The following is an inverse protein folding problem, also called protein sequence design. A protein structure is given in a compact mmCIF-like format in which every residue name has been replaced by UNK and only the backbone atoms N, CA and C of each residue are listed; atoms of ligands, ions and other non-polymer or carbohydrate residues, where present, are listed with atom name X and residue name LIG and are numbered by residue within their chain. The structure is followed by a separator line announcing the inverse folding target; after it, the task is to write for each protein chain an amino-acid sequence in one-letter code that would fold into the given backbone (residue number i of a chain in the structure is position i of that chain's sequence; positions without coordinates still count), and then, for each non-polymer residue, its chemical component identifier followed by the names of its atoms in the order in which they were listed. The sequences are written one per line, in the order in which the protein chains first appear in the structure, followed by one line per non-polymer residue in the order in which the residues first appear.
data_IF_018390179725
#
_entry.id   IF_018390179725
#
_cell.length_a   1.000
_cell.length_b   1.000
_cell.length_c   1.000
_cell.angle_alpha   90.00
_cell.angle_beta   90.00
_cell.angle_gamma   90.00
#
_symmetry.space_group_name_H-M   'P 1'
#
loop_
_entity.id
_entity.type
_entity.pdbx_description
1 polymer ?
#
# COMPACT_ATOMS: atom_id res chain seq x y z
N UNK A 1 8.26 2.64 21.09
CA UNK A 1 7.76 1.18 20.83
C UNK A 1 7.56 0.87 19.52
N UNK A 2 8.21 0.09 18.73
CA UNK A 2 7.79 0.13 17.12
C UNK A 2 7.39 -1.32 16.84
N UNK A 3 6.51 -1.12 15.62
CA UNK A 3 5.90 -2.57 15.39
C UNK A 3 6.29 -2.48 14.00
N UNK A 4 6.23 -4.16 13.29
CA UNK A 4 6.54 -4.27 12.18
C UNK A 4 5.99 -5.07 11.58
N UNK A 5 5.57 -4.89 10.05
CA UNK A 5 4.97 -6.11 9.40
C UNK A 5 5.32 -6.30 8.74
N UNK A 6 5.73 -7.63 8.04
CA UNK A 6 6.46 -8.16 6.88
C UNK A 6 4.88 -8.83 6.13
N UNK A 7 4.77 -8.41 5.03
CA UNK A 7 3.45 -9.59 4.42
C UNK A 7 4.35 -9.51 2.79
N UNK A 8 3.71 -10.74 2.36
CA UNK A 8 4.33 -11.40 0.70
C UNK A 8 3.23 -12.29 0.50
N UNK A 9 3.20 -11.90 -0.95
CA UNK A 9 2.01 -12.91 -1.90
C UNK A 9 2.65 -13.51 -2.98
N UNK A 10 2.14 -14.30 -3.87
CA UNK A 10 2.88 -14.74 -4.87
C UNK A 10 1.69 -14.83 -5.93
N UNK A 11 2.43 -13.84 -7.20
CA UNK A 11 1.17 -13.79 -8.27
C UNK A 11 2.11 -14.67 -9.66
N UNK A 12 0.51 -14.98 -10.62
CA UNK A 12 0.69 -15.69 -11.80
C UNK A 12 1.10 -15.05 -12.45
N UNK A 13 2.04 -13.89 -12.74
CA UNK A 13 2.39 -12.73 -14.05
C UNK A 13 3.64 -12.53 -13.60
N UNK A 14 4.24 -12.24 -14.34
CA UNK A 14 5.77 -11.52 -14.66
C UNK A 14 5.73 -10.07 -13.53
N UNK A 15 7.03 -9.89 -13.10
CA UNK A 15 7.27 -8.91 -12.67
C UNK A 15 6.74 -7.55 -13.24
N UNK A 16 6.91 -7.25 -14.53
CA UNK A 16 6.24 -6.32 -15.23
C UNK A 16 4.84 -6.48 -15.64
N UNK A 17 3.99 -7.23 -15.59
CA UNK A 17 2.53 -7.33 -15.56
C UNK A 17 2.35 -6.91 -14.39
N UNK A 18 2.35 -7.19 -13.31
CA UNK A 18 2.61 -7.49 -11.70
C UNK A 18 2.59 -5.75 -11.41
N UNK A 19 3.44 -5.09 -11.61
CA UNK A 19 4.00 -3.65 -11.55
C UNK A 19 3.00 -3.00 -12.42
N UNK A 20 2.47 -2.99 -13.54
CA UNK A 20 1.26 -2.50 -14.28
C UNK A 20 -0.02 -3.22 -13.55
N UNK A 21 -0.23 -3.73 -13.25
CA UNK A 21 -1.53 -4.13 -12.79
C UNK A 21 -1.67 -3.06 -11.29
N UNK A 22 -0.44 -3.41 -10.57
CA UNK A 22 -1.04 -2.23 -9.10
C UNK A 22 -0.30 -1.02 -9.19
N UNK A 23 -0.19 -0.57 -10.30
CA UNK A 23 -0.28 0.95 -10.53
C UNK A 23 -1.06 1.46 -12.27
N UNK A 24 -1.67 1.01 -12.13
CA UNK A 24 -3.42 0.86 -13.21
C UNK A 24 -4.07 1.88 -12.26
N UNK A 25 -4.46 3.58 -12.84
CA UNK A 25 -5.22 4.11 -12.00
C UNK A 25 -7.13 3.44 -12.10
N UNK A 26 -7.35 2.70 -13.31
CA UNK A 26 -8.37 1.72 -13.37
C UNK A 26 -8.71 1.14 -11.97
N UNK A 27 -7.38 -0.20 -11.79
CA UNK A 27 -7.41 -1.34 -11.05
C UNK A 27 -7.23 -0.55 -9.42
N UNK A 28 -6.42 0.81 -9.68
CA UNK A 28 -6.51 1.23 -7.97
C UNK A 28 -7.95 1.77 -7.59
N UNK A 29 -8.45 2.25 -8.44
CA UNK A 29 -10.02 2.96 -7.83
C UNK A 29 -10.96 1.94 -7.73
N UNK A 30 -11.14 0.95 -8.20
CA UNK A 30 -11.60 -0.46 -8.38
C UNK A 30 -11.15 -0.98 -6.77
N UNK A 31 -10.49 -1.27 -6.08
CA UNK A 31 -9.83 -1.68 -5.33
C UNK A 31 -10.21 -0.73 -4.28
N UNK A 32 -9.73 0.68 -4.09
CA UNK A 32 -10.48 1.83 -3.45
C UNK A 32 -12.04 1.69 -3.14
N UNK A 33 -12.49 1.31 -4.41
CA UNK A 33 -13.97 0.76 -3.69
C UNK A 33 -14.98 -0.47 -3.23
N UNK A 34 -13.73 -1.52 -3.65
CA UNK A 34 -14.20 -2.76 -2.99
C UNK A 34 -13.48 -2.68 -1.65
N UNK A 35 -12.43 -2.17 -1.43
CA UNK A 35 -12.14 -1.74 0.22
C UNK A 35 -12.99 -0.87 1.42
N UNK A 36 -14.07 -0.24 0.41
CA UNK A 36 -14.69 0.50 1.37
C UNK A 36 -13.91 1.90 2.02
N UNK A 37 -12.74 2.42 0.98
CA UNK A 37 -12.17 3.40 1.65
C UNK A 37 -12.61 4.27 1.19
N UNK A 38 -12.99 5.66 2.65
CA UNK A 38 -13.52 6.53 2.41
C UNK A 38 -12.72 8.10 1.69
N UNK A 39 -13.27 9.09 1.24
CA UNK A 39 -12.19 9.85 0.64
C UNK A 39 -11.26 9.82 -0.19
N UNK A 40 -10.94 8.79 -0.93
CA UNK A 40 -9.67 7.99 -1.50
C UNK A 40 -9.50 9.10 -2.83
N UNK A 41 -8.01 9.39 -3.26
CA UNK A 41 -7.77 10.24 -4.08
C UNK A 41 -6.65 9.95 -4.40
N UNK A 42 -5.96 9.39 -5.97
CA UNK A 42 -4.99 9.30 -6.26
C UNK A 42 -4.24 11.21 -6.36
N UNK A 43 -2.85 11.28 -6.20
CA UNK A 43 -2.54 12.64 -5.65
C UNK A 43 -1.25 12.63 -6.97
N UNK A 44 -0.72 11.73 -7.19
CA UNK A 44 0.41 11.38 -8.09
C UNK A 44 0.39 9.94 -8.86
N UNK A 45 0.39 9.47 -9.72
CA UNK A 45 0.64 7.99 -10.42
C UNK A 45 1.55 8.35 -11.50
N UNK A 46 2.71 8.71 -11.78
CA UNK A 46 3.52 8.84 -12.55
C UNK A 46 5.51 8.31 -12.37
N UNK A 47 5.88 8.07 -13.90
CA UNK A 47 7.49 7.91 -13.43
C UNK A 47 7.99 9.62 -13.82
N UNK A 48 9.21 9.63 -13.09
CA UNK A 48 9.48 10.67 -13.42
C UNK A 48 11.04 10.80 -12.94
N UNK A 49 12.12 10.91 -13.47
CA UNK A 49 13.88 10.56 -13.38
C UNK A 49 14.36 8.63 -13.30
N UNK A 50 12.87 8.18 -13.64
CA UNK A 50 13.46 6.85 -13.62
C UNK A 50 12.82 6.07 -12.57
N UNK A 51 11.91 6.78 -11.57
CA UNK A 51 10.87 6.42 -10.61
C UNK A 51 10.02 6.62 -10.77
N UNK A 52 8.92 5.87 -10.44
CA UNK A 52 7.45 5.83 -10.26
C UNK A 52 6.82 5.92 -9.24
N UNK A 53 6.46 7.24 -9.14
CA UNK A 53 5.58 7.47 -7.78
C UNK A 53 3.81 7.29 -7.93
N UNK A 54 3.64 6.70 -6.82
CA UNK A 54 1.85 6.42 -6.24
C UNK A 54 1.86 7.12 -5.02
N UNK A 55 1.27 8.40 -5.72
CA UNK A 55 1.04 8.87 -3.72
C UNK A 55 -0.99 8.73 -4.13
N UNK A 56 -1.42 8.25 -2.99
CA UNK A 56 -2.90 8.18 -2.85
C UNK A 56 -2.89 8.98 -1.07
N UNK A 57 -4.11 9.30 -1.20
CA UNK A 57 -4.45 9.96 -0.13
C UNK A 57 -6.19 9.57 0.62
N UNK A 58 -6.34 9.17 1.98
CA UNK A 58 -7.88 8.58 2.31
C UNK A 58 -8.45 8.47 3.56
N UNK A 59 -9.09 8.64 4.23
CA UNK A 59 -9.54 8.46 5.41
C UNK A 59 -8.70 7.26 6.04
N UNK A 60 -8.44 7.66 7.37
CA UNK A 60 -7.34 6.27 8.13
C UNK A 60 -9.06 6.07 9.02
N UNK A 61 -8.80 4.88 9.02
CA UNK A 61 -9.86 3.89 9.57
C UNK A 61 -9.27 3.30 10.55
N UNK A 62 -8.85 3.42 11.55
CA UNK A 62 -8.29 2.25 12.97
C UNK A 62 -9.20 2.68 13.98
N UNK A 63 -9.41 1.59 14.97
CA UNK A 63 -10.55 1.44 15.50
C UNK A 63 -9.69 2.43 16.77
N UNK A 64 -10.83 3.20 17.17
CA UNK A 64 -10.49 4.17 18.08
C UNK A 64 -10.13 5.42 17.37
N UNK A 65 -10.03 5.53 16.08
CA UNK A 65 -9.02 6.95 15.47
C UNK A 65 -10.59 7.80 15.06
N UNK A 66 -12.12 7.45 15.30
CA UNK A 66 -13.13 7.82 15.72
C UNK A 66 -12.75 8.83 16.96
N UNK A 67 -12.11 9.38 17.32
CA UNK A 67 -12.43 10.57 18.96
C UNK A 67 -12.25 11.73 18.43
N UNK A 68 -13.39 12.24 19.31
CA UNK A 68 -13.50 13.65 18.97
C UNK A 68 -12.55 14.29 19.55
N UNK A 69 -11.47 14.33 19.67
CA UNK A 69 -10.32 14.98 19.11
C UNK A 69 -9.79 15.88 17.85
N UNK A 70 -10.25 15.27 17.01
CA UNK A 70 -9.78 15.66 15.80
C UNK A 70 -10.91 16.49 14.71
N UNK A 71 -10.32 17.69 14.30
CA UNK A 71 -11.72 18.71 13.71
C UNK A 71 -11.88 17.79 12.08
N UNK A 72 -11.94 16.79 12.37
CA UNK A 72 -12.39 15.74 11.30
C UNK A 72 -11.66 14.51 11.43
N UNK A 73 -11.95 13.50 10.53
CA UNK A 73 -11.40 12.10 10.25
C UNK A 73 -9.90 12.56 10.14
N UNK A 74 -9.08 11.77 10.80
CA UNK A 74 -7.46 12.09 10.19
C UNK A 74 -7.37 11.20 8.62
N UNK A 75 -6.69 11.83 8.13
CA UNK A 75 -6.19 11.43 6.75
C UNK A 75 -4.65 10.96 6.99
N UNK A 76 -4.55 9.40 5.69
CA UNK A 76 -3.30 8.94 5.64
C UNK A 76 -3.42 9.21 4.20
N UNK A 77 -2.00 9.48 4.18
CA UNK A 77 -1.33 9.84 2.89
C UNK A 77 -0.15 8.74 3.06
N UNK A 78 -0.35 8.21 1.65
CA UNK A 78 0.95 6.66 1.09
C UNK A 78 1.42 7.25 -0.20
N UNK A 79 2.78 7.43 0.01
CA UNK A 79 3.78 7.83 -0.57
C UNK A 79 4.46 6.39 -0.62
N UNK A 80 4.12 5.87 -2.07
CA UNK A 80 5.04 4.48 -2.24
C UNK A 80 5.80 4.94 -4.01
N UNK A 81 7.32 4.72 -3.55
CA UNK A 81 8.41 5.10 -5.05
C UNK A 81 9.12 3.77 -5.49
N UNK A 82 8.43 3.41 -6.32
CA UNK A 82 8.85 2.66 -7.49
C UNK A 82 10.81 2.70 -8.09
N UNK A 83 11.74 2.22 -7.81
CA UNK A 83 12.95 2.32 -8.03
C UNK A 83 12.81 1.53 -9.92
N UNK A 84 14.20 2.08 -10.49
CA UNK A 84 14.28 1.32 -11.81
C UNK A 84 14.25 0.22 -12.25
N UNK A 85 13.26 -0.91 -12.84
CA UNK A 85 13.29 -2.29 -13.49
C UNK A 85 14.93 -2.69 -13.35
N UNK A 86 14.91 -3.97 -12.88
CA UNK A 86 15.99 -4.68 -12.83
C UNK A 86 15.81 -5.51 -14.56
N UNK A 87 16.87 -6.14 -15.51
CA UNK A 87 17.14 -6.57 -16.03
C UNK A 87 15.73 -7.44 -16.54
N UNK A 88 15.39 -8.44 -15.19
CA UNK A 88 14.00 -9.04 -15.22
C UNK A 88 12.89 -8.60 -14.75
N UNK A 89 12.49 -7.26 -14.50
CA UNK A 89 11.48 -6.73 -14.50
C UNK A 89 11.29 -6.08 -13.12
N UNK A 90 12.12 -7.29 -12.12
CA UNK A 90 12.26 -6.95 -10.71
C UNK A 90 12.13 -5.36 -10.59
N UNK A 91 11.52 -5.23 -9.32
CA UNK A 91 11.53 -3.70 -9.10
C UNK A 91 11.87 -3.46 -7.52
N UNK A 92 12.31 -2.64 -6.60
CA UNK A 92 11.84 -2.10 -5.12
C UNK A 92 11.12 -1.01 -5.23
N UNK A 93 10.47 -0.76 -4.26
CA UNK A 93 10.39 0.43 -3.79
C UNK A 93 9.76 0.53 -2.43
N UNK A 94 10.18 2.39 -1.96
CA UNK A 94 10.46 2.32 -0.41
C UNK A 94 8.86 3.17 0.04
N UNK A 95 8.25 2.87 0.72
CA UNK A 95 7.09 3.57 1.30
C UNK A 95 7.04 4.73 2.42
N UNK A 96 6.30 5.67 2.38
CA UNK A 96 6.80 6.35 3.50
C UNK A 96 5.00 7.07 3.82
N UNK A 97 4.43 6.59 4.86
CA UNK A 97 2.91 7.51 5.07
C UNK A 97 3.06 8.04 6.21
N UNK A 98 1.98 8.72 5.94
CA UNK A 98 1.78 10.37 7.05
C UNK A 98 0.43 9.92 7.42
N UNK A 99 -0.31 10.40 9.00
CA UNK A 99 -1.62 10.34 8.80
C UNK A 99 -1.58 11.91 10.10
N UNK A 100 -1.99 12.64 9.27
CA UNK A 100 -2.28 13.75 10.22
C UNK A 100 -2.94 13.60 11.45
N UNK A 101 -2.20 14.53 12.21
CA UNK A 101 -2.48 14.80 13.72
C UNK A 101 -2.35 13.50 14.85
N UNK A 102 -1.56 12.21 13.84
CA UNK A 102 -1.49 11.36 14.44
C UNK A 102 0.40 10.92 14.70
N UNK A 103 1.04 11.44 16.02
CA UNK A 103 2.41 11.30 16.03
C UNK A 103 3.04 9.76 15.77
N UNK A 104 3.15 10.06 14.70
CA UNK A 104 3.66 8.52 14.24
C UNK A 104 4.86 8.29 12.97
N UNK A 105 5.41 8.08 13.11
CA UNK A 105 6.31 7.68 11.76
C UNK A 105 6.14 5.85 11.23
N UNK A 106 5.98 6.17 10.15
CA UNK A 106 5.38 4.38 9.18
C UNK A 106 6.71 4.77 7.62
N UNK A 107 7.12 3.97 7.62
CA UNK A 107 8.14 3.44 6.47
C UNK A 107 8.30 2.17 6.55
N UNK A 108 8.48 1.96 5.22
CA UNK A 108 8.85 0.59 4.78
C UNK A 108 9.65 0.42 3.55
N UNK A 109 9.66 -0.87 2.97
CA UNK A 109 9.96 -1.05 1.24
C UNK A 109 9.59 -2.16 1.17
N UNK A 110 10.03 -2.53 0.16
CA UNK A 110 9.45 -4.11 -0.89
C UNK A 110 9.57 -4.26 -1.97
N UNK A 111 9.29 -5.21 -2.88
CA UNK A 111 9.40 -4.97 -4.13
C UNK A 111 8.48 -6.21 -4.74
N UNK A 112 8.73 -6.32 -6.10
CA UNK A 112 8.12 -7.12 -6.72
C UNK A 112 9.59 -8.20 -7.34
N UNK A 113 9.69 -9.39 -7.38
CA UNK A 113 10.66 -10.08 -7.44
C UNK A 113 10.16 -11.55 -8.30
N UNK A 114 11.31 -11.56 -9.73
CA UNK A 114 10.90 -13.27 -10.45
C UNK A 114 10.85 -14.24 -9.12
N UNK A 115 10.08 -14.95 -9.81
CA UNK A 115 10.08 -16.39 -9.31
C UNK A 115 10.03 -17.88 -10.37
N UNK A 116 10.65 -18.82 -10.34
CA UNK A 116 10.77 -19.04 -11.15
C UNK A 116 10.44 -18.87 -12.81
N UNK A 117 9.62 -19.49 -13.42
CA UNK A 117 9.90 -19.22 -15.06
C UNK A 117 8.78 -18.29 -15.21
N UNK A 118 7.95 -17.40 -14.65
CA UNK A 118 7.22 -16.64 -14.78
C UNK A 118 6.35 -15.91 -13.88
N UNK A 119 6.86 -16.18 -12.72
CA UNK A 119 5.42 -16.12 -11.48
C UNK A 119 6.64 -15.05 -10.75
N UNK A 120 5.50 -13.94 -9.95
CA UNK A 120 5.94 -12.71 -9.17
C UNK A 120 5.83 -12.99 -7.68
N UNK A 121 6.50 -12.72 -6.81
CA UNK A 121 6.53 -12.53 -5.23
C UNK A 121 6.33 -11.29 -5.17
N UNK A 122 5.52 -10.67 -4.66
CA UNK A 122 5.03 -9.19 -4.08
C UNK A 122 5.52 -9.32 -2.66
N UNK A 123 5.92 -8.49 -1.90
CA UNK A 123 6.36 -8.19 -0.59
C UNK A 123 6.10 -6.88 -0.18
N UNK A 124 6.18 -6.29 0.72
CA UNK A 124 5.91 -5.27 1.95
C UNK A 124 6.42 -5.37 3.05
N UNK A 125 7.00 -4.50 3.83
CA UNK A 125 7.50 -4.56 5.42
C UNK A 125 7.64 -3.46 5.54
N UNK A 126 6.72 -3.16 6.77
CA UNK A 126 6.33 -1.50 7.25
C UNK A 126 6.63 -1.50 8.45
N UNK A 127 7.43 -0.44 8.91
CA UNK A 127 7.96 -0.28 10.45
C UNK A 127 7.06 1.14 10.79
N UNK A 128 6.41 0.75 12.22
CA UNK A 128 4.92 1.95 12.52
C UNK A 128 6.08 2.17 13.99
N UNK A 129 6.87 3.35 14.10
CA UNK A 129 7.05 4.06 15.08
C UNK A 129 6.27 5.25 16.11
N UNK A 130 5.86 5.27 17.06
CA UNK A 130 5.40 6.68 17.65
C UNK A 130 6.49 7.78 18.31
N UNK A 131 6.36 8.61 17.67
CA UNK A 131 6.84 9.77 17.76
C UNK A 131 6.92 10.77 18.88
N UNK A 132 5.68 10.69 19.57
CA UNK A 132 4.70 11.17 20.84
C UNK A 132 4.09 10.17 21.49
N UNK A 133 2.81 11.01 21.91
CA UNK A 133 2.18 10.61 22.70
C UNK A 133 1.10 10.10 22.01
N UNK A 134 0.26 9.09 21.90
CA UNK A 134 -0.47 8.76 20.99
C UNK A 134 -2.34 8.49 21.83
N UNK A 135 -2.97 9.28 21.49
CA UNK A 135 -4.21 9.09 22.48
C UNK A 135 -5.55 7.99 22.11
N UNK A 136 -6.27 8.25 22.82
CA UNK A 136 -7.02 6.92 23.34
C UNK A 136 -6.62 5.99 22.86
N UNK A 137 -7.26 4.46 22.12
CA UNK A 137 -7.13 3.26 21.80
C UNK A 137 -5.83 3.15 20.43
N UNK A 138 -5.10 4.58 20.14
CA UNK A 138 -4.34 4.21 19.39
C UNK A 138 -3.28 3.71 19.75
N UNK A 139 -2.57 2.69 19.04
CA UNK A 139 -0.74 2.05 19.45
C UNK A 139 -0.22 2.00 18.15
N UNK A 140 1.06 1.34 18.33
CA UNK A 140 1.85 1.67 17.06
C UNK A 140 0.93 -0.18 16.48
N UNK A 141 0.83 -0.92 17.41
CA UNK A 141 -0.13 -1.75 16.97
C UNK A 141 -1.37 -1.99 16.41
N UNK A 142 -1.86 -1.39 16.31
CA UNK A 142 -3.43 -1.11 15.99
C UNK A 142 -3.13 -0.55 14.73
N UNK A 143 -2.09 0.50 14.89
CA UNK A 143 -2.22 1.07 13.48
C UNK A 143 -1.30 -0.20 12.47
N UNK A 144 -0.21 -0.37 12.92
CA UNK A 144 0.22 -1.79 12.18
C UNK A 144 -0.72 -2.83 11.74
N UNK A 145 -1.64 -3.13 12.68
CA UNK A 145 -2.89 -3.96 12.12
C UNK A 145 -3.91 -3.36 11.05
N UNK A 146 -4.21 -2.15 11.40
CA UNK A 146 -5.13 -1.83 10.47
C UNK A 146 -4.47 -1.49 8.88
N UNK A 147 -3.20 -1.39 8.76
CA UNK A 147 -2.61 -1.57 7.42
C UNK A 147 -2.03 -2.26 7.15
N UNK A 148 -1.72 -3.54 7.87
CA UNK A 148 -2.15 -4.93 7.40
C UNK A 148 -3.45 -5.22 6.51
N UNK A 149 -4.37 -5.47 7.88
CA UNK A 149 -5.92 -5.68 7.31
C UNK A 149 -5.92 -4.83 5.77
N UNK A 150 -5.46 -3.61 5.49
CA UNK A 150 -5.75 -3.29 4.51
C UNK A 150 -5.02 -3.85 3.47
N UNK A 151 -3.71 -4.26 3.50
CA UNK A 151 -2.85 -4.98 1.99
C UNK A 151 -3.08 -6.09 2.22
N UNK A 152 -3.77 -6.95 3.07
CA UNK A 152 -4.02 -8.27 3.01
C UNK A 152 -5.72 -7.93 2.76
N UNK A 153 -6.25 -6.83 2.29
CA UNK A 153 -7.50 -7.04 1.57
C UNK A 153 -7.58 -6.94 -0.01
N UNK A 154 -6.09 -5.74 -0.60
CA UNK A 154 -5.72 -5.13 -1.83
C UNK A 154 -5.56 -6.24 -2.20
N UNK A 155 -4.85 -7.49 -1.80
CA UNK A 155 -3.95 -8.53 -1.83
C UNK A 155 -5.16 -9.52 -2.21
N UNK A 156 -6.42 -9.92 -1.39
CA UNK A 156 -7.53 -10.88 -2.34
C UNK A 156 -8.75 -9.61 -3.15
N UNK A 157 -8.39 -8.88 -3.28
CA UNK A 157 -8.87 -7.77 -4.50
C UNK A 157 -8.37 -8.42 -5.49
N UNK A 158 -7.04 -8.32 -5.82
CA UNK A 158 -6.35 -8.28 -6.77
C UNK A 158 -5.96 -9.60 -7.34
N UNK A 159 -6.28 -11.12 -6.21
CA UNK A 159 -6.67 -12.45 -6.82
C UNK A 159 -7.84 -12.41 -7.76
N UNK A 160 -9.04 -11.66 -6.82
CA UNK A 160 -10.61 -11.52 -7.54
C UNK A 160 -10.15 -11.23 -9.04
N UNK A 161 -9.59 -9.64 -9.02
CA UNK A 161 -9.70 -8.84 -10.47
C UNK A 161 -8.57 -10.17 -11.33
N UNK A 162 -7.55 -10.97 -11.07
CA UNK A 162 -6.83 -11.26 -12.32
C UNK A 162 -7.87 -12.92 -12.24
N UNK A 163 -8.85 -13.12 -12.04
CA UNK A 163 -9.74 -14.26 -11.85
C UNK A 163 -10.41 -14.06 -13.36
N UNK A 164 -10.60 -12.48 -13.32
CA UNK A 164 -12.13 -12.07 -13.73
C UNK A 164 -11.50 -11.31 -14.69
N UNK A 165 -10.18 -10.89 -15.02
CA UNK A 165 -9.30 -10.87 -16.36
C UNK A 165 -8.86 -11.66 -17.40
N UNK A 166 -9.12 -11.36 -18.86
CA UNK A 166 -8.90 -12.68 -19.73
C UNK A 166 -7.02 -12.68 -19.95
N UNK A 167 -6.16 -13.64 -20.11
CA UNK A 167 -4.97 -13.86 -20.19
C UNK A 167 -4.50 -12.56 -20.96
N UNK A 168 -5.13 -12.43 -22.10
CA UNK A 168 -4.66 -11.26 -23.07
C UNK A 168 -5.30 -9.79 -22.72
N UNK A 169 -5.63 -9.77 -21.87
CA UNK A 169 -5.69 -8.40 -21.12
C UNK A 169 -4.50 -7.47 -20.77
N UNK A 170 -3.38 -7.77 -20.23
CA UNK A 170 -2.21 -7.64 -19.91
C UNK A 170 -0.89 -7.26 -20.72
#
# INVERSE_FOLDING_TARGET
MAEQIDLGWVYDLTPLKTFWMVNRLEHLTEQARHLGLQQYSVLELRERDGVFRYIHRRQFDADGARTKMFSGPPMLTWNKAWQPPNWDGSRRFEIIVDITGVPVKITGDGGIQLIGAGGTRYSVSLRVEATGRLSGRLTPASIAHSLATTLQGEHEFRTKWLNRQSPSSF
#
